data_IF_864894427784
#
_entry.id   IF_864894427784
#
_cell.length_a   1.000
_cell.length_b   1.000
_cell.length_c   1.000
_cell.angle_alpha   90.00
_cell.angle_beta   90.00
_cell.angle_gamma   90.00
#
_symmetry.space_group_name_H-M   'P 1'
#
loop_
_entity.id
_entity.type
_entity.pdbx_description
1 polymer ?
#
# COMPACT_ATOMS: atom_id res chain seq x y z
N UNK A 1 -3.41 6.39 20.84
CA UNK A 1 -5.19 7.58 19.87
C UNK A 1 -5.66 8.15 20.83
N UNK A 2 -4.71 8.78 21.37
CA UNK A 2 -5.09 10.49 22.45
C UNK A 2 -5.65 11.44 21.49
N UNK A 3 -6.77 11.86 21.72
CA UNK A 3 -7.21 13.10 20.74
C UNK A 3 -7.55 13.00 19.46
N UNK A 4 -7.44 11.73 19.14
CA UNK A 4 -8.06 11.29 17.77
C UNK A 4 -9.61 11.32 17.79
N UNK A 5 -9.99 11.73 16.31
CA UNK A 5 -11.29 11.96 16.12
C UNK A 5 -11.73 10.60 15.11
N UNK A 6 -12.55 9.88 15.62
CA UNK A 6 -13.20 8.67 15.11
C UNK A 6 -14.58 8.78 14.36
N UNK A 7 -15.05 8.44 13.36
CA UNK A 7 -16.34 8.67 13.28
C UNK A 7 -16.89 6.45 12.83
N UNK A 8 -17.64 6.37 13.43
CA UNK A 8 -17.98 4.63 13.71
C UNK A 8 -19.34 4.74 12.83
N UNK A 9 -19.01 4.26 11.40
CA UNK A 9 -20.37 3.70 11.03
C UNK A 9 -20.72 2.87 11.03
N UNK A 10 -22.33 2.02 11.41
CA UNK A 10 -22.57 0.72 11.55
C UNK A 10 -23.49 0.26 10.61
N UNK A 11 -23.86 -0.72 10.20
CA UNK A 11 -24.82 -1.29 9.27
C UNK A 11 -25.06 -2.69 9.27
N UNK A 12 -26.71 -2.81 9.09
CA UNK A 12 -27.01 -3.26 9.91
C UNK A 12 -26.57 -4.89 9.32
N UNK A 13 -26.21 -5.77 10.47
CA UNK A 13 -26.09 -7.48 10.60
C UNK A 13 -25.49 -7.55 11.85
N UNK A 14 -25.82 -9.17 12.05
CA UNK A 14 -25.70 -9.61 13.46
C UNK A 14 -24.30 -9.31 14.20
N UNK A 15 -23.84 -9.31 13.31
CA UNK A 15 -22.09 -8.24 14.15
C UNK A 15 -22.30 -7.19 14.59
N UNK A 16 -23.34 -5.93 14.42
CA UNK A 16 -23.05 -5.08 15.31
C UNK A 16 -23.25 -4.97 16.45
N UNK A 17 -23.32 -6.02 17.52
CA UNK A 17 -22.83 -6.44 18.85
C UNK A 17 -21.18 -6.59 18.96
N UNK A 18 -20.52 -6.57 18.02
CA UNK A 18 -19.38 -6.23 18.04
C UNK A 18 -18.65 -4.62 17.66
N UNK A 19 -20.03 -4.37 16.54
CA UNK A 19 -19.61 -2.70 17.02
C UNK A 19 -19.20 -1.96 18.52
N UNK A 20 -20.66 -2.36 19.23
CA UNK A 20 -20.36 -1.64 20.42
C UNK A 20 -19.25 -2.15 21.32
N UNK A 21 -18.83 -3.19 21.38
CA UNK A 21 -17.69 -3.69 22.03
C UNK A 21 -16.42 -2.62 21.51
N UNK A 22 -16.21 -2.32 19.75
CA UNK A 22 -15.10 -1.77 19.46
C UNK A 22 -15.33 -0.16 19.76
N UNK A 23 -16.61 0.43 19.74
CA UNK A 23 -16.87 1.74 20.70
C UNK A 23 -15.83 2.03 21.92
N UNK A 24 -16.62 0.92 22.53
CA UNK A 24 -15.62 0.90 24.03
C UNK A 24 -14.62 1.15 24.07
N UNK A 25 -13.52 0.25 22.87
CA UNK A 25 -12.35 0.07 23.00
C UNK A 25 -11.47 1.09 22.41
N UNK A 26 -12.06 1.72 21.68
CA UNK A 26 -11.55 3.22 20.84
C UNK A 26 -12.23 4.49 21.92
N UNK A 27 -12.68 4.35 22.28
CA UNK A 27 -12.45 5.40 23.83
C UNK A 27 -11.87 5.44 24.80
N UNK A 28 -11.74 3.52 25.36
CA UNK A 28 -11.06 3.24 26.30
C UNK A 28 -9.36 3.77 26.06
N UNK A 29 -9.30 2.94 24.70
CA UNK A 29 -8.03 3.81 23.75
C UNK A 29 -7.42 5.25 23.64
N UNK A 30 -8.26 6.41 23.84
CA UNK A 30 -8.45 7.90 24.40
C UNK A 30 -8.58 8.20 22.48
N UNK A 31 -9.45 7.89 21.81
CA UNK A 31 -10.18 8.31 20.82
C UNK A 31 -11.39 9.03 21.45
N UNK A 32 -11.69 10.24 20.75
CA UNK A 32 -12.88 10.72 20.36
C UNK A 32 -14.15 10.12 19.41
N UNK A 33 -14.54 9.07 19.77
CA UNK A 33 -15.72 8.51 18.75
C UNK A 33 -17.06 9.03 18.94
N UNK A 34 -17.37 8.97 17.42
CA UNK A 34 -19.00 9.23 16.93
C UNK A 34 -19.45 8.08 16.45
N UNK A 35 -20.87 7.88 16.55
CA UNK A 35 -21.02 7.19 15.92
C UNK A 35 -22.31 7.15 15.04
N UNK A 36 -22.44 6.97 13.67
CA UNK A 36 -24.01 6.66 12.66
C UNK A 36 -24.04 5.39 12.42
N UNK A 37 -24.81 4.94 12.18
CA UNK A 37 -25.65 3.77 11.93
C UNK A 37 -27.11 4.29 10.71
N UNK A 38 -26.82 2.97 10.13
CA UNK A 38 -28.38 2.58 9.23
C UNK A 38 -29.54 2.39 9.38
N UNK A 39 -30.82 2.30 9.39
CA UNK A 39 -31.74 2.21 9.72
C UNK A 39 -31.75 0.27 10.09
N UNK A 40 -31.21 -0.36 9.31
CA UNK A 40 -31.30 -2.09 9.56
C UNK A 40 -29.95 -2.27 10.62
N UNK A 41 -29.50 -1.38 11.33
CA UNK A 41 -28.22 -1.39 12.66
C UNK A 41 -29.31 -0.98 13.42
N UNK A 42 -29.82 -0.50 13.59
CA UNK A 42 -31.04 -0.07 14.93
C UNK A 42 -31.58 -1.34 15.48
N UNK A 43 -32.25 -1.87 14.38
CA UNK A 43 -32.45 -3.28 14.49
C UNK A 43 -32.01 -4.58 15.93
N UNK A 44 -30.58 -4.11 15.24
CA UNK A 44 -30.29 -5.22 16.14
C UNK A 44 -29.39 -4.50 17.33
N UNK A 45 -29.27 -3.30 17.46
CA UNK A 45 -28.65 -2.93 19.15
C UNK A 45 -29.43 -1.25 18.74
N UNK A 46 -29.99 -1.01 19.87
CA UNK A 46 -30.35 0.51 20.00
C UNK A 46 -29.34 1.50 20.32
N UNK A 47 -29.65 2.70 19.15
CA UNK A 47 -28.30 3.92 19.21
C UNK A 47 -27.75 4.03 20.94
N UNK A 48 -28.94 3.87 21.69
CA UNK A 48 -28.37 4.31 23.47
C UNK A 48 -27.24 3.47 23.77
N UNK A 49 -27.11 2.35 23.44
CA UNK A 49 -25.79 1.42 23.59
C UNK A 49 -24.04 2.07 23.13
N UNK A 50 -24.46 2.61 21.75
CA UNK A 50 -23.44 3.48 21.61
C UNK A 50 -23.30 5.08 21.98
N UNK A 51 -24.30 5.39 22.58
CA UNK A 51 -24.18 6.75 23.30
C UNK A 51 -23.92 6.82 24.62
N UNK A 52 -24.15 5.56 25.12
CA UNK A 52 -23.60 5.51 26.80
C UNK A 52 -21.92 5.25 26.41
N UNK A 53 -21.50 4.46 25.76
CA UNK A 53 -20.58 4.48 25.41
C UNK A 53 -18.90 5.33 25.01
N UNK A 54 -20.12 5.71 23.63
CA UNK A 54 -19.03 7.04 23.17
C UNK A 54 -19.36 8.51 23.79
N UNK A 55 -19.88 7.99 24.86
CA UNK A 55 -20.13 10.21 25.31
C UNK A 55 -20.61 10.65 24.38
N UNK A 56 -21.17 10.57 23.23
CA UNK A 56 -21.40 11.46 22.09
C UNK A 56 -22.75 11.14 21.41
N UNK A 57 -23.22 12.02 20.91
CA UNK A 57 -24.74 11.75 19.94
C UNK A 57 -24.09 10.62 19.02
N UNK A 58 -25.79 9.89 18.88
CA UNK A 58 -25.35 8.66 17.89
C UNK A 58 -26.49 9.26 16.34
N UNK A 59 -26.03 9.73 15.18
CA UNK A 59 -26.47 9.96 14.07
C UNK A 59 -27.20 8.62 13.00
N UNK A 60 -28.68 8.65 13.10
CA UNK A 60 -29.59 7.31 12.46
C UNK A 60 -30.20 8.26 10.72
N UNK A 61 -30.48 9.78 11.33
CA UNK A 61 -31.20 9.90 10.12
C UNK A 61 -30.57 11.41 9.38
N UNK A 62 -30.36 11.97 8.43
CA UNK A 62 -29.80 13.13 7.66
C UNK A 62 -30.87 13.70 7.81
N UNK A 63 -32.06 13.72 8.13
CA UNK A 63 -33.25 14.99 8.57
C UNK A 63 -33.00 15.43 10.15
N UNK A 64 -32.27 14.63 11.21
CA UNK A 64 -32.37 14.47 12.37
C UNK A 64 -31.47 15.73 12.63
N UNK A 65 -31.17 17.05 12.28
CA UNK A 65 -30.50 17.90 13.01
C UNK A 65 -29.96 18.21 14.46
N UNK A 66 -29.17 17.64 15.14
CA UNK A 66 -28.71 17.81 16.51
C UNK A 66 -28.19 18.90 16.47
N UNK A 67 -28.03 19.97 15.85
CA UNK A 67 -27.88 21.70 16.39
C UNK A 67 -27.85 22.37 15.06
N UNK A 68 -28.67 23.59 15.40
CA UNK A 68 -29.23 24.20 14.37
C UNK A 68 -28.46 24.89 13.20
N UNK A 69 -27.10 25.04 13.61
CA UNK A 69 -26.22 25.74 13.31
C UNK A 69 -25.32 25.03 12.06
N UNK A 70 -25.06 23.79 12.27
CA UNK A 70 -24.72 23.26 11.27
C UNK A 70 -25.37 21.79 10.58
N UNK A 71 -25.01 21.35 9.40
CA UNK A 71 -25.53 19.87 8.82
C UNK A 71 -24.34 18.82 9.16
N UNK A 72 -25.44 18.17 9.84
CA UNK A 72 -24.95 17.01 10.90
C UNK A 72 -24.01 16.45 10.08
N UNK A 73 -24.40 15.50 8.68
CA UNK A 73 -23.33 14.81 8.00
C UNK A 73 -22.25 15.57 7.49
N UNK A 74 -21.61 16.61 7.44
CA UNK A 74 -20.82 17.45 6.94
C UNK A 74 -20.32 17.70 8.44
N UNK A 75 -20.76 18.22 9.38
CA UNK A 75 -20.18 18.24 10.48
C UNK A 75 -19.40 16.95 11.18
N UNK A 76 -19.90 16.16 10.53
CA UNK A 76 -18.98 14.48 11.11
C UNK A 76 -18.10 14.37 10.00
N UNK A 77 -18.74 14.68 8.88
CA UNK A 77 -17.49 14.71 7.69
C UNK A 77 -15.80 15.15 7.98
N UNK A 78 -16.44 16.37 8.20
CA UNK A 78 -15.07 17.43 8.09
C UNK A 78 -14.75 17.04 10.09
N UNK A 79 -15.35 16.86 10.83
CA UNK A 79 -15.01 16.40 12.51
C UNK A 79 -13.59 14.79 12.22
N UNK A 80 -14.19 14.39 11.44
CA UNK A 80 -13.21 12.86 11.56
C UNK A 80 -11.94 12.82 11.02
N UNK A 81 -10.90 12.51 11.81
CA UNK A 81 -9.45 12.10 11.43
C UNK A 81 -9.29 10.71 10.88
N UNK A 82 -10.55 9.88 11.11
CA UNK A 82 -10.58 8.68 10.29
C UNK A 82 -12.56 8.23 10.24
N UNK A 83 -12.72 7.50 9.53
CA UNK A 83 -14.31 7.57 9.02
C UNK A 83 -13.79 5.44 8.90
N UNK A 84 -14.60 4.37 10.29
CA UNK A 84 -14.60 3.11 9.98
C UNK A 84 -15.94 2.79 9.92
N UNK A 85 -16.18 2.20 8.74
CA UNK A 85 -17.27 1.20 8.51
C UNK A 85 -17.23 -0.21 8.88
N UNK A 86 -17.88 -0.33 10.37
CA UNK A 86 -17.89 -1.75 11.11
C UNK A 86 -19.13 -2.20 12.04
N UNK A 87 -20.23 -3.20 11.57
CA UNK A 87 -19.19 -3.74 10.27
C UNK A 87 -20.00 -3.52 9.21
N UNK A 88 -19.49 -3.71 7.87
CA UNK A 88 -19.92 -3.09 6.78
C UNK A 88 -20.46 -4.58 6.01
N UNK A 89 -22.03 -4.08 5.87
CA UNK A 89 -22.51 -4.98 5.03
C UNK A 89 -22.18 -5.07 3.57
N UNK A 90 -22.32 -6.08 2.67
CA UNK A 90 -22.44 -6.13 1.25
C UNK A 90 -23.10 -5.14 0.44
N UNK A 91 -24.49 -4.79 1.27
CA UNK A 91 -25.40 -3.73 0.91
C UNK A 91 -24.58 -2.34 0.82
N UNK A 92 -24.13 -1.79 2.36
CA UNK A 92 -23.33 -0.86 2.67
C UNK A 92 -22.05 -0.41 1.60
N UNK A 93 -21.07 -1.84 1.43
CA UNK A 93 -20.24 -1.65 0.45
C UNK A 93 -20.77 -1.44 -1.03
N UNK A 94 -21.95 -1.88 -1.28
CA UNK A 94 -22.27 -1.94 -2.48
C UNK A 94 -22.94 -0.22 -3.24
N UNK A 95 -23.91 0.56 -2.40
CA UNK A 95 -23.52 2.07 -1.55
C UNK A 95 -22.56 2.92 -2.23
N UNK A 96 -21.52 2.48 -1.38
CA UNK A 96 -20.32 3.29 -1.11
C UNK A 96 -19.45 3.06 -2.83
N UNK A 97 -19.20 2.07 -3.32
CA UNK A 97 -18.87 1.56 -4.66
C UNK A 97 -19.38 2.29 -5.88
N UNK A 98 -21.11 2.70 -5.88
CA UNK A 98 -21.66 3.26 -7.00
C UNK A 98 -22.03 4.80 -6.25
N UNK A 99 -21.54 5.11 -5.43
CA UNK A 99 -22.07 6.75 -5.04
C UNK A 99 -23.07 7.39 -4.21
N UNK A 100 -23.97 5.77 -4.00
CA UNK A 100 -25.50 6.09 -3.29
C UNK A 100 -25.54 6.75 -1.96
N UNK A 101 -26.14 7.82 -1.90
CA UNK A 101 -25.66 8.33 -0.48
C UNK A 101 -27.41 8.75 0.04
N UNK A 102 -28.23 7.47 0.51
CA UNK A 102 -29.74 7.46 0.63
C UNK A 102 -29.80 7.28 2.27
N UNK A 103 -28.86 7.31 2.84
CA UNK A 103 -29.26 7.45 4.33
C UNK A 103 -27.66 8.24 4.75
N UNK A 104 -27.94 8.04 6.15
CA UNK A 104 -26.93 9.16 7.16
C UNK A 104 -25.41 8.76 7.01
N UNK A 105 -24.85 7.40 7.27
CA UNK A 105 -24.06 6.94 6.58
C UNK A 105 -23.26 6.60 5.57
N UNK A 106 -23.97 6.49 4.14
CA UNK A 106 -23.88 6.83 3.06
C UNK A 106 -23.46 8.48 2.44
N UNK A 107 -24.26 9.18 3.07
CA UNK A 107 -24.02 10.54 3.06
C UNK A 107 -22.97 11.13 3.45
N UNK A 108 -22.87 10.71 4.68
CA UNK A 108 -21.28 11.36 5.13
C UNK A 108 -20.22 10.79 5.09
N UNK A 109 -20.29 9.67 4.23
CA UNK A 109 -18.67 8.76 3.83
C UNK A 109 -18.87 9.73 2.22
N UNK A 110 -19.75 9.79 1.79
CA UNK A 110 -19.50 10.45 0.24
C UNK A 110 -19.31 12.24 0.34
N UNK A 111 -19.10 12.62 1.78
CA UNK A 111 -18.62 14.41 1.85
C UNK A 111 -17.34 14.01 2.75
N UNK A 112 -16.90 12.76 3.15
CA UNK A 112 -15.62 13.16 3.80
C UNK A 112 -14.35 12.94 3.07
N UNK A 113 -13.38 13.69 3.35
CA UNK A 113 -11.88 13.74 2.86
C UNK A 113 -11.47 12.99 4.09
N UNK A 114 -11.54 12.15 5.13
CA UNK A 114 -10.76 11.49 6.13
C UNK A 114 -10.59 9.82 5.25
N UNK A 115 -9.31 9.54 5.81
CA UNK A 115 -9.27 7.93 5.76
C UNK A 115 -10.68 7.14 5.62
N UNK A 116 -10.88 6.17 5.07
CA UNK A 116 -12.18 5.63 5.07
C UNK A 116 -11.78 3.63 5.24
N UNK A 117 -11.96 3.27 6.21
CA UNK A 117 -11.41 2.16 6.70
C UNK A 117 -12.94 1.38 6.27
N UNK A 118 -12.95 -0.34 5.90
CA UNK A 118 -14.04 -0.67 5.71
C UNK A 118 -13.86 -2.43 6.03
N UNK A 119 -14.57 -2.72 7.27
CA UNK A 119 -14.60 -3.79 7.67
C UNK A 119 -15.63 -4.75 7.84
N UNK A 120 -15.65 -5.84 6.39
CA UNK A 120 -16.53 -6.51 5.93
C UNK A 120 -17.17 -7.36 7.01
N UNK A 121 -18.50 -7.79 7.08
CA UNK A 121 -19.29 -8.88 7.91
C UNK A 121 -20.33 -9.31 6.90
N UNK A 122 -20.31 -10.50 6.61
CA UNK A 122 -21.23 -11.15 5.81
C UNK A 122 -21.23 -12.65 5.86
N UNK A 123 -22.11 -13.27 5.39
CA UNK A 123 -22.21 -14.86 4.57
C UNK A 123 -20.85 -14.99 3.92
N UNK A 124 -20.38 -16.15 4.03
CA UNK A 124 -19.20 -16.66 2.83
C UNK A 124 -19.77 -16.07 1.64
N UNK A 125 -20.74 -16.82 1.22
CA UNK A 125 -21.36 -16.53 -0.20
C UNK A 125 -21.44 -15.41 -1.24
N UNK A 126 -21.90 -14.40 -0.10
CA UNK A 126 -21.81 -13.33 -0.61
C UNK A 126 -20.65 -12.49 -0.51
N UNK A 127 -19.74 -12.75 0.55
CA UNK A 127 -18.60 -12.40 0.18
C UNK A 127 -17.69 -12.70 -1.16
N UNK A 128 -17.69 -14.18 -1.38
CA UNK A 128 -17.19 -14.51 -2.55
C UNK A 128 -17.99 -14.28 -4.10
N UNK A 129 -19.44 -12.95 -3.96
CA UNK A 129 -20.33 -13.13 -4.69
C UNK A 129 -19.53 -12.07 -6.15
N UNK A 130 -19.56 -12.24 -7.27
CA UNK A 130 -18.69 -11.24 -8.31
C UNK A 130 -19.23 -9.75 -8.18
N UNK A 131 -19.95 -9.80 -7.59
CA UNK A 131 -21.04 -8.00 -7.72
C UNK A 131 -20.05 -7.46 -6.09
N UNK A 132 -20.02 -7.96 -5.33
CA UNK A 132 -19.13 -7.87 -3.92
C UNK A 132 -17.95 -7.65 -4.65
N UNK A 133 -17.02 -8.55 -5.05
CA UNK A 133 -16.28 -8.94 -5.13
C UNK A 133 -15.34 -7.19 -5.83
N UNK A 134 -16.40 -7.48 -7.60
CA UNK A 134 -16.10 -5.92 -7.97
C UNK A 134 -16.57 -4.44 -7.42
N UNK A 135 -17.45 -4.81 -6.68
CA UNK A 135 -17.34 -3.59 -5.67
C UNK A 135 -16.39 -3.10 -4.39
N UNK A 136 -16.07 -4.41 -3.71
CA UNK A 136 -14.47 -4.30 -2.93
C UNK A 136 -12.94 -3.44 -3.94
N UNK A 137 -13.35 -4.25 -4.93
CA UNK A 137 -12.13 -3.94 -6.17
C UNK A 137 -11.77 -2.55 -6.36
N UNK A 138 -13.49 -1.95 -6.40
CA UNK A 138 -13.70 -0.65 -6.91
C UNK A 138 -13.40 0.66 -6.06
N UNK A 139 -13.65 0.11 -4.87
CA UNK A 139 -13.50 1.19 -3.94
C UNK A 139 -11.38 0.49 -3.37
N UNK A 140 -11.02 -0.44 -3.41
CA UNK A 140 -9.92 -0.55 -3.34
C UNK A 140 -8.99 0.30 -3.68
N UNK A 141 -9.61 1.05 -5.20
CA UNK A 141 -9.17 1.55 -5.93
C UNK A 141 -9.65 3.02 -5.64
N UNK A 142 -10.20 3.27 -5.07
CA UNK A 142 -10.56 4.34 -4.95
C UNK A 142 -9.87 5.14 -3.49
N UNK A 143 -9.09 4.11 -3.30
CA UNK A 143 -8.54 4.39 -1.76
C UNK A 143 -8.67 4.26 -0.78
N UNK A 144 -10.01 3.32 -0.57
CA UNK A 144 -10.65 2.63 0.76
C UNK A 144 -9.75 1.65 0.95
N UNK A 145 -9.51 1.92 2.74
CA UNK A 145 -8.91 0.43 3.33
C UNK A 145 -9.72 -0.54 3.63
N UNK A 146 -9.18 -1.46 3.46
CA UNK A 146 -10.21 -3.17 4.06
C UNK A 146 -9.70 -3.78 4.99
N UNK A 147 -10.20 -4.09 6.25
CA UNK A 147 -9.87 -5.25 7.46
C UNK A 147 -10.04 -6.05 6.90
N UNK A 148 -9.49 -6.94 7.14
CA UNK A 148 -9.38 -8.54 6.28
C UNK A 148 -10.76 -9.35 6.84
N UNK A 149 -12.13 -9.77 7.27
CA UNK A 149 -13.01 -10.47 7.91
C UNK A 149 -11.95 -11.69 8.29
N UNK A 150 -12.42 -11.92 9.31
CA UNK A 150 -11.92 -13.25 10.17
C UNK A 150 -12.23 -14.73 9.97
N UNK A 151 -11.90 -15.75 9.60
CA UNK A 151 -12.34 -17.07 9.52
C UNK A 151 -12.83 -17.55 10.57
N UNK A 152 -14.03 -18.46 10.13
CA UNK A 152 -14.60 -18.91 11.54
C UNK A 152 -16.16 -19.48 11.57
N UNK A 153 -16.54 -19.81 12.59
CA UNK A 153 -18.25 -20.31 12.23
C UNK A 153 -19.13 -19.12 12.23
N UNK A 154 -19.44 -19.19 11.08
CA UNK A 154 -20.97 -17.90 10.83
C UNK A 154 -22.32 -18.05 11.71
N UNK A 155 -23.08 -17.07 12.30
CA UNK A 155 -24.22 -17.34 12.64
C UNK A 155 -25.21 -17.40 11.56
N UNK A 156 -25.16 -18.19 10.29
CA UNK A 156 -25.65 -18.80 9.55
C UNK A 156 -25.21 -20.47 9.74
N UNK A 157 -24.35 -20.96 10.39
CA UNK A 157 -24.24 -22.32 10.45
C UNK A 157 -22.43 -22.48 9.64
N UNK A 158 -22.20 -21.54 8.71
CA UNK A 158 -20.98 -21.77 7.60
C UNK A 158 -19.70 -21.72 8.81
N UNK A 159 -18.55 -22.57 7.82
CA UNK A 159 -17.39 -22.02 8.16
C UNK A 159 -16.73 -21.63 7.38
N UNK A 160 -15.84 -20.72 7.21
CA UNK A 160 -15.48 -19.71 6.15
C UNK A 160 -15.01 -17.97 6.58
N UNK A 161 -14.33 -17.76 5.52
CA UNK A 161 -14.42 -16.01 5.65
C UNK A 161 -15.65 -15.29 5.50
N UNK A 162 -15.97 -14.35 6.32
CA UNK A 162 -16.57 -13.58 6.42
C UNK A 162 -17.38 -12.87 7.48
N UNK A 163 -16.64 -13.18 8.72
CA UNK A 163 -17.20 -12.75 10.39
C UNK A 163 -16.11 -11.50 10.53
N UNK A 164 -16.78 -10.37 11.03
CA UNK A 164 -16.10 -9.44 11.26
C UNK A 164 -15.19 -9.57 12.50
N UNK A 165 -13.77 -9.09 11.88
CA UNK A 165 -12.83 -9.20 13.03
C UNK A 165 -12.82 -8.65 14.40
N UNK A 166 -12.22 -8.91 14.85
CA UNK A 166 -12.28 -8.99 16.43
C UNK A 166 -12.17 -7.67 16.87
N UNK A 167 -12.76 -6.54 17.62
CA UNK A 167 -13.05 -4.93 17.97
C UNK A 167 -10.97 -5.03 18.32
N UNK A 168 -10.04 -5.68 19.36
CA UNK A 168 -9.11 -5.37 19.23
C UNK A 168 -8.11 -5.54 18.46
N UNK A 169 -8.12 -6.25 17.66
CA UNK A 169 -7.44 -6.24 16.60
C UNK A 169 -7.79 -4.68 15.77
N UNK A 170 -8.84 -4.44 15.37
CA UNK A 170 -9.46 -3.16 14.41
C UNK A 170 -8.36 -2.24 15.49
N UNK A 171 -8.66 -2.17 16.54
CA UNK A 171 -8.12 -1.07 17.54
C UNK A 171 -6.72 -0.89 17.42
N UNK A 172 -5.90 -2.44 17.25
CA UNK A 172 -4.68 -2.20 17.33
C UNK A 172 -4.16 -1.55 15.80
N UNK A 173 -4.89 -2.20 14.65
CA UNK A 173 -4.57 -1.34 13.42
C UNK A 173 -5.01 -0.02 13.46
N UNK A 174 -6.33 0.62 13.97
CA UNK A 174 -6.29 1.96 14.01
C UNK A 174 -4.71 2.70 14.43
N UNK A 175 -4.99 1.95 16.01
CA UNK A 175 -3.58 2.58 16.66
C UNK A 175 -2.01 2.66 15.79
N UNK A 176 -1.86 1.77 15.07
CA UNK A 176 -0.81 1.69 14.42
C UNK A 176 -0.51 2.49 13.18
N UNK A 177 -1.89 2.55 12.78
CA UNK A 177 -2.20 4.09 11.53
C UNK A 177 -1.69 5.71 12.17
N UNK A 178 -2.36 5.46 13.45
CA UNK A 178 -2.23 6.97 13.59
C UNK A 178 -1.03 7.15 14.57
N UNK A 179 -0.29 6.37 14.90
CA UNK A 179 1.20 6.20 15.12
C UNK A 179 2.42 6.04 13.71
N UNK A 180 1.69 6.40 12.52
CA UNK A 180 2.48 6.31 11.51
C UNK A 180 2.88 7.76 11.79
N UNK A 181 4.33 8.14 11.68
CA UNK A 181 4.79 9.32 12.03
C UNK A 181 4.88 9.90 10.25
N UNK A 182 3.87 10.91 10.24
CA UNK A 182 3.86 11.02 8.72
C UNK A 182 5.00 12.20 8.13
N UNK A 183 6.44 12.66 9.50
CA UNK A 183 7.12 13.26 9.06
C UNK A 183 8.36 12.06 8.68
N UNK A 184 8.10 11.28 8.89
CA UNK A 184 9.56 10.04 8.99
C UNK A 184 10.65 10.65 7.86
N UNK A 185 10.43 11.16 6.77
CA UNK A 185 11.52 11.35 5.63
C UNK A 185 11.05 12.63 5.50
N UNK A 186 10.40 13.52 6.35
CA UNK A 186 10.51 15.10 6.00
C UNK A 186 12.07 16.15 5.50
N UNK A 187 11.73 16.89 4.44
CA UNK A 187 12.76 17.52 4.18
C UNK A 187 14.74 16.67 3.43
N UNK A 188 13.68 15.10 3.62
CA UNK A 188 14.64 14.04 2.48
C UNK A 188 14.67 14.02 1.05
N UNK A 189 15.46 13.85 0.39
CA UNK A 189 15.33 13.80 -0.90
C UNK A 189 15.42 12.44 -1.48
N UNK A 190 14.66 11.69 -1.72
CA UNK A 190 14.88 10.44 -2.23
C UNK A 190 14.19 9.75 -3.88
N UNK A 191 15.27 8.88 -4.27
CA UNK A 191 14.82 8.44 -5.40
C UNK A 191 14.99 7.06 -5.63
N UNK A 192 13.76 6.79 -6.10
CA UNK A 192 13.22 5.39 -6.42
C UNK A 192 13.72 5.56 -8.08
N UNK A 193 13.86 3.68 -8.23
CA UNK A 193 14.16 3.05 -9.65
C UNK A 193 13.24 2.34 -10.06
N UNK A 194 11.89 2.28 -10.70
CA UNK A 194 10.88 1.23 -11.10
C UNK A 194 10.97 0.58 -11.89
N UNK A 195 10.44 -0.67 -12.84
CA UNK A 195 10.31 -1.28 -13.61
C UNK A 195 11.57 -2.08 -14.45
N UNK A 196 11.27 -2.43 -15.19
CA UNK A 196 12.31 -2.91 -16.34
C UNK A 196 12.81 -2.17 -17.44
N UNK A 197 14.39 -2.39 -17.39
CA UNK A 197 14.87 -1.96 -18.53
C UNK A 197 14.47 -2.66 -19.64
N UNK A 198 14.34 -1.78 -21.00
CA UNK A 198 14.21 -2.63 -22.28
C UNK A 198 15.28 -2.34 -23.25
N UNK A 199 16.33 -3.39 -23.71
CA UNK A 199 17.37 -3.40 -24.30
C UNK A 199 17.12 -3.49 -25.75
N UNK A 200 17.17 -3.22 -26.71
CA UNK A 200 16.59 -2.21 -27.90
C UNK A 200 17.33 -3.73 -28.80
N UNK A 201 16.62 -4.47 -29.48
CA UNK A 201 17.58 -5.05 -30.47
C UNK A 201 17.30 -4.48 -32.32
N UNK A 202 16.56 -3.75 -32.07
CA UNK A 202 15.95 -3.49 -33.40
C UNK A 202 14.66 -2.49 -33.20
N UNK A 203 14.22 -1.90 -33.94
CA UNK A 203 12.99 -1.00 -34.14
C UNK A 203 11.65 -1.46 -33.01
N UNK A 204 11.72 -3.21 -33.35
CA UNK A 204 10.63 -3.43 -32.97
C UNK A 204 10.49 -4.73 -32.20
N UNK A 205 11.69 -5.19 -31.40
CA UNK A 205 12.28 -5.84 -30.40
C UNK A 205 13.25 -5.78 -29.31
N UNK A 206 13.16 -5.86 -28.54
CA UNK A 206 13.67 -5.80 -27.23
C UNK A 206 14.18 -6.69 -26.24
N UNK A 207 14.74 -7.10 -25.42
CA UNK A 207 14.75 -7.67 -23.99
C UNK A 207 14.63 -6.90 -23.31
N UNK A 208 14.07 -7.81 -22.46
CA UNK A 208 13.13 -7.05 -20.96
C UNK A 208 13.23 -8.21 -19.61
N UNK A 209 12.60 -7.37 -18.41
CA UNK A 209 12.32 -8.69 -17.20
C UNK A 209 10.93 -8.05 -17.08
N UNK A 210 10.56 -9.54 -16.30
CA UNK A 210 9.04 -9.58 -15.97
C UNK A 210 8.56 -8.02 -15.23
N UNK A 211 9.22 -7.17 -14.80
CA UNK A 211 8.89 -6.68 -13.46
C UNK A 211 7.87 -5.35 -13.90
N UNK A 212 6.82 -5.25 -13.13
CA UNK A 212 5.69 -4.19 -13.82
C UNK A 212 6.24 -2.65 -13.07
N UNK A 213 7.30 -2.71 -12.53
CA UNK A 213 7.07 -1.71 -11.55
C UNK A 213 6.43 -1.46 -10.12
N UNK A 214 5.42 -1.50 -10.12
CA UNK A 214 4.38 -1.67 -8.60
C UNK A 214 5.22 -1.25 -8.02
N UNK A 215 6.21 -2.35 -7.28
CA UNK A 215 6.87 -2.02 -5.84
C UNK A 215 7.55 -0.95 -5.76
N UNK A 216 8.51 -0.63 -6.53
CA UNK A 216 8.49 1.26 -6.64
C UNK A 216 8.38 2.27 -6.54
N UNK A 217 6.73 1.84 -7.54
CA UNK A 217 5.72 3.28 -7.16
C UNK A 217 4.86 3.09 -5.94
N UNK A 218 4.67 1.70 -5.32
CA UNK A 218 4.10 1.86 -3.84
C UNK A 218 5.36 2.56 -2.88
N UNK A 219 6.63 2.16 -3.09
CA UNK A 219 7.99 3.09 -2.50
C UNK A 219 7.80 4.41 -2.26
N UNK A 220 7.59 4.98 -3.88
CA UNK A 220 7.41 6.47 -4.12
C UNK A 220 6.40 7.00 -3.19
N UNK A 221 5.23 6.62 -3.50
CA UNK A 221 4.15 6.59 -3.01
C UNK A 221 4.16 6.99 -1.52
N UNK A 222 5.10 5.68 -0.75
CA UNK A 222 5.42 5.69 0.58
C UNK A 222 5.80 6.76 0.95
N UNK A 223 7.22 6.89 0.20
CA UNK A 223 8.39 7.85 0.74
C UNK A 223 7.78 9.45 0.68
N UNK A 224 6.64 9.87 -0.33
CA UNK A 224 6.02 11.09 -0.27
C UNK A 224 5.00 11.22 0.73
N UNK A 225 4.43 10.50 1.14
CA UNK A 225 3.31 10.48 2.39
C UNK A 225 4.46 10.90 3.57
N UNK A 226 5.37 10.23 3.86
CA UNK A 226 6.15 10.65 5.11
C UNK A 226 7.04 11.86 4.53
N UNK A 227 6.77 12.89 4.14
CA UNK A 227 7.15 13.85 3.73
C UNK A 227 8.75 14.31 2.85
N UNK A 228 8.99 13.04 1.94
CA UNK A 228 9.81 13.28 1.32
C UNK A 228 9.63 14.06 -0.08
N UNK A 229 10.98 14.52 -0.45
CA UNK A 229 10.77 14.99 -1.93
C UNK A 229 11.34 13.57 -2.81
N UNK A 230 10.38 13.34 -3.62
CA UNK A 230 10.34 12.05 -4.31
C UNK A 230 10.92 11.98 -5.38
N UNK A 231 12.05 11.69 -6.44
CA UNK A 231 12.19 11.71 -7.77
C UNK A 231 12.34 9.94 -8.05
N UNK A 232 11.25 9.36 -8.82
CA UNK A 232 11.01 8.29 -9.09
C UNK A 232 11.79 7.76 -10.52
N UNK A 233 13.12 7.38 -11.04
CA UNK A 233 12.96 6.91 -12.32
C UNK A 233 12.69 5.59 -13.05
N UNK A 234 11.46 5.56 -13.67
CA UNK A 234 10.68 4.82 -14.57
C UNK A 234 10.74 4.05 -15.63
N UNK A 235 10.84 2.43 -15.91
CA UNK A 235 10.27 2.49 -17.45
C UNK A 235 9.13 2.20 -17.90
N UNK A 236 8.16 2.52 -16.33
CA UNK A 236 6.97 2.30 -16.68
C UNK A 236 5.85 3.17 -17.10
N UNK A 237 4.98 3.43 -17.80
CA UNK A 237 3.94 4.41 -18.40
C UNK A 237 3.06 3.78 -17.94
N UNK A 238 2.78 2.82 -17.60
CA UNK A 238 1.34 2.31 -17.42
C UNK A 238 0.80 2.03 -15.94
N UNK A 239 1.69 2.67 -14.59
CA UNK A 239 1.45 2.83 -13.23
C UNK A 239 1.00 4.36 -13.67
N UNK A 240 -0.16 5.07 -12.86
CA UNK A 240 -0.22 6.19 -12.56
C UNK A 240 0.49 7.00 -11.27
N UNK A 241 1.43 8.52 -12.03
CA UNK A 241 2.48 8.81 -11.09
C UNK A 241 1.75 9.28 -9.41
N UNK A 242 2.38 9.10 -8.46
CA UNK A 242 1.98 8.75 -7.36
C UNK A 242 1.64 10.48 -7.10
N UNK A 243 0.78 11.11 -6.16
CA UNK A 243 0.84 12.54 -5.70
C UNK A 243 1.90 12.88 -4.82
N UNK A 244 2.64 14.20 -5.40
CA UNK A 244 3.79 14.54 -4.96
C UNK A 244 5.24 13.83 -5.55
N UNK A 245 5.12 12.62 -6.31
CA UNK A 245 6.53 12.30 -6.91
C UNK A 245 6.68 13.21 -8.39
N UNK A 246 7.99 13.23 -8.44
CA UNK A 246 8.46 13.38 -9.77
C UNK A 246 8.88 12.33 -10.38
N UNK A 247 8.40 12.40 -11.67
CA UNK A 247 8.79 11.17 -12.30
C UNK A 247 9.84 11.61 -13.61
N UNK A 248 10.82 10.38 -13.89
CA UNK A 248 11.33 10.42 -14.60
C UNK A 248 11.42 9.30 -15.78
N UNK A 249 11.13 9.38 -17.11
CA UNK A 249 10.57 8.25 -18.05
C UNK A 249 12.29 8.35 -18.72
N UNK A 250 12.78 6.90 -18.50
CA UNK A 250 13.88 5.83 -19.49
C UNK A 250 12.96 5.25 -19.61
N UNK A 251 14.01 4.34 -20.60
CA UNK A 251 13.55 2.84 -21.47
C UNK A 251 14.58 2.28 -21.35
N UNK A 252 16.13 2.35 -21.43
CA UNK A 252 17.82 1.41 -20.84
C UNK A 252 18.01 1.62 -19.59
N UNK A 253 18.98 0.63 -19.38
CA UNK A 253 19.67 0.75 -18.52
C UNK A 253 21.05 1.82 -18.57
N UNK A 254 21.50 2.17 -19.70
CA UNK A 254 22.18 3.48 -19.92
C UNK A 254 21.15 5.11 -19.62
N UNK A 255 20.20 4.63 -20.35
CA UNK A 255 19.73 5.85 -19.47
C UNK A 255 18.89 6.03 -18.33
N UNK A 256 18.78 4.54 -17.43
CA UNK A 256 18.34 4.77 -15.87
C UNK A 256 19.45 5.26 -15.36
N UNK A 257 20.76 4.50 -15.82
CA UNK A 257 22.36 4.91 -15.26
C UNK A 257 22.55 6.39 -15.05
N UNK A 258 22.24 7.16 -16.11
CA UNK A 258 22.29 8.73 -16.68
C UNK A 258 21.68 9.13 -15.43
N UNK A 259 19.97 8.85 -15.57
CA UNK A 259 19.05 9.54 -15.09
C UNK A 259 19.19 9.23 -13.13
N UNK A 260 19.83 8.35 -12.74
CA UNK A 260 20.91 8.09 -11.67
C UNK A 260 22.00 9.15 -11.18
N UNK A 261 22.86 8.78 -12.16
CA UNK A 261 24.07 9.62 -11.54
C UNK A 261 23.65 11.43 -11.83
N UNK A 262 23.03 11.76 -12.51
CA UNK A 262 22.89 13.13 -12.49
C UNK A 262 22.22 13.45 -11.09
N UNK A 263 21.42 12.58 -10.71
CA UNK A 263 20.82 13.24 -9.39
C UNK A 263 21.57 12.68 -8.21
N UNK A 264 22.54 11.63 -8.19
CA UNK A 264 23.27 11.20 -6.97
C UNK A 264 23.82 12.16 -5.66
N UNK A 265 24.51 13.49 -6.10
CA UNK A 265 24.71 14.22 -5.35
C UNK A 265 23.38 15.07 -4.47
N UNK A 266 22.62 15.09 -5.25
CA UNK A 266 21.57 15.27 -4.16
C UNK A 266 20.40 14.86 -3.94
N UNK A 267 20.47 13.16 -3.79
CA UNK A 267 19.66 12.61 -2.89
C UNK A 267 20.57 11.88 -1.63
N UNK A 268 19.20 12.09 -0.57
CA UNK A 268 19.50 11.65 1.04
C UNK A 268 19.61 9.99 0.85
N UNK A 269 18.90 9.20 0.29
CA UNK A 269 18.17 7.94 -0.58
C UNK A 269 17.73 7.49 -1.22
N UNK A 270 18.57 6.25 -1.66
CA UNK A 270 18.53 5.18 -2.94
C UNK A 270 17.86 4.57 -2.44
N UNK A 271 16.60 4.04 -3.42
CA UNK A 271 15.89 2.75 -3.43
C UNK A 271 15.68 2.25 -4.82
N UNK A 272 16.53 0.89 -4.80
CA UNK A 272 16.81 0.86 -6.33
C UNK A 272 16.12 -0.59 -6.67
N UNK A 273 14.85 -0.70 -7.11
CA UNK A 273 13.87 -1.68 -7.26
C UNK A 273 13.94 -2.02 -8.61
N UNK A 274 14.70 -1.05 -9.34
CA UNK A 274 13.74 -1.77 -10.91
C UNK A 274 14.91 -2.92 -11.68
N UNK A 275 14.37 -3.87 -12.05
CA UNK A 275 14.84 -4.75 -13.01
C UNK A 275 15.96 -4.28 -13.93
N UNK A 276 16.94 -4.16 -13.58
CA UNK A 276 18.06 -3.73 -14.70
C UNK A 276 18.22 -4.68 -15.70
N UNK A 277 18.17 -4.66 -16.70
CA UNK A 277 19.32 -5.76 -17.34
C UNK A 277 20.45 -5.96 -17.05
N UNK A 278 21.45 -7.01 -17.08
CA UNK A 278 22.73 -7.03 -16.89
C UNK A 278 23.80 -7.05 -17.97
N UNK A 279 22.34 -7.34 -19.42
CA UNK A 279 22.96 -7.32 -20.59
C UNK A 279 22.43 -6.41 -21.21
N UNK A 280 23.29 -5.56 -22.52
CA UNK A 280 22.17 -5.06 -23.51
C UNK A 280 22.93 -5.65 -24.99
N UNK A 281 22.10 -5.85 -26.24
CA UNK A 281 22.94 -6.02 -27.60
C UNK A 281 24.06 -5.04 -27.63
N UNK A 282 25.30 -5.60 -28.31
CA UNK A 282 26.16 -4.91 -28.68
C UNK A 282 26.13 -4.35 -29.46
N UNK A 283 25.73 -4.37 -30.55
CA UNK A 283 24.96 -3.61 -31.90
C UNK A 283 23.23 -3.66 -31.73
N UNK A 284 22.80 -2.39 -32.06
CA UNK A 284 21.75 -2.23 -32.35
C UNK A 284 21.10 -2.06 -33.76
N UNK A 285 20.26 -2.41 -34.45
CA UNK A 285 20.02 -2.56 -35.67
C UNK A 285 19.34 -1.26 -35.86
N UNK A 286 19.29 -0.09 -36.83
CA UNK A 286 18.60 0.39 -37.42
C UNK A 286 17.13 0.24 -38.35
N UNK A 287 17.17 -1.37 -38.77
CA UNK A 287 16.28 -1.76 -39.24
C UNK A 287 15.47 -2.96 -39.11
N UNK A 288 14.33 -3.15 -39.17
CA UNK A 288 13.65 -4.46 -38.17
C UNK A 288 14.68 -5.74 -39.08
N UNK A 289 15.08 -6.19 -38.32
CA UNK A 289 16.18 -7.42 -38.41
C UNK A 289 15.23 -8.87 -39.49
N UNK A 290 15.58 -9.21 -40.56
CA UNK A 290 14.58 -10.06 -41.59
C UNK A 290 14.47 -11.25 -41.10
N UNK A 291 14.15 -12.35 -40.94
CA UNK A 291 14.39 -13.77 -40.94
C UNK A 291 15.06 -14.09 -41.55
N UNK A 292 16.62 -14.64 -41.88
CA UNK A 292 17.16 -15.79 -41.95
C UNK A 292 17.46 -17.00 -42.17
N UNK A 293 17.64 -17.93 -43.45
CA UNK A 293 17.72 -19.82 -43.12
C UNK A 293 18.82 -19.69 -42.10
N UNK A 294 18.61 -20.61 -41.39
CA UNK A 294 19.56 -21.29 -39.81
C UNK A 294 19.36 -20.22 -38.36
N UNK A 295 20.30 -20.75 -37.42
CA UNK A 295 20.41 -20.10 -36.28
C UNK A 295 20.44 -18.31 -36.03
N UNK A 296 19.97 -17.56 -35.54
CA UNK A 296 20.52 -16.86 -35.20
C UNK A 296 20.83 -16.26 -34.04
N UNK A 297 22.00 -15.85 -33.95
CA UNK A 297 22.77 -15.06 -32.66
C UNK A 297 23.32 -13.89 -32.35
N UNK A 298 22.92 -13.39 -31.33
CA UNK A 298 23.06 -11.81 -30.84
C UNK A 298 24.05 -11.87 -30.03
N UNK A 299 24.85 -11.42 -30.00
CA UNK A 299 26.30 -10.67 -29.08
C UNK A 299 25.92 -9.89 -28.34
N UNK A 300 26.03 -9.83 -26.94
CA UNK A 300 25.74 -8.81 -25.71
C UNK A 300 26.39 -8.39 -24.95
N UNK A 301 26.92 -7.55 -24.49
CA UNK A 301 27.60 -6.54 -23.59
C UNK A 301 27.20 -6.17 -22.48
N UNK A 302 28.23 -6.44 -21.45
CA UNK A 302 27.53 -6.03 -19.96
C UNK A 302 26.94 -4.70 -19.79
N UNK A 303 25.59 -4.19 -19.32
CA UNK A 303 25.31 -2.81 -18.73
C UNK A 303 26.31 -2.59 -17.38
N UNK A 304 25.87 -1.00 -17.33
CA UNK A 304 26.38 -0.34 -16.05
C UNK A 304 25.82 -1.58 -14.92
N UNK A 305 26.51 -1.43 -13.47
CA UNK A 305 25.48 -1.79 -12.51
C UNK A 305 25.34 -0.38 -11.25
N UNK A 306 23.98 -0.04 -11.57
CA UNK A 306 23.79 1.38 -11.34
C UNK A 306 23.77 1.27 -9.34
N UNK A 307 23.76 0.08 -9.28
CA UNK A 307 23.52 -0.42 -7.30
C UNK A 307 25.05 -0.21 -6.95
N UNK A 308 25.74 -1.34 -7.90
CA UNK A 308 27.29 -1.10 -7.40
C UNK A 308 27.82 0.63 -7.47
N UNK A 309 27.23 1.31 -8.35
CA UNK A 309 28.43 2.39 -8.51
C UNK A 309 27.71 3.76 -7.74
N UNK A 310 26.26 3.54 -7.04
CA UNK A 310 25.74 4.34 -5.88
C UNK A 310 26.52 4.14 -5.02
N UNK A 311 26.64 2.66 -4.81
CA UNK A 311 27.13 2.30 -3.05
C UNK A 311 28.65 2.64 -3.18
N UNK A 312 29.21 2.20 -4.34
CA UNK A 312 30.92 2.58 -3.83
C UNK A 312 31.06 4.45 -3.93
N UNK A 313 30.29 5.69 -4.57
CA UNK A 313 30.91 6.66 -4.40
C UNK A 313 29.70 7.24 -3.28
N UNK A 314 28.45 6.46 -3.08
CA UNK A 314 28.01 6.85 -1.44
C UNK A 314 28.79 7.92 -0.49
N UNK A 315 27.88 8.89 -0.13
CA UNK A 315 28.54 9.79 1.33
C UNK A 315 27.81 8.95 2.70
N UNK A 316 28.79 9.25 3.34
CA UNK A 316 28.46 8.64 4.95
C UNK A 316 27.31 8.59 5.46
N UNK A 317 26.22 10.03 5.01
CA UNK A 317 25.40 10.67 5.32
C UNK A 317 24.13 9.79 4.31
N UNK A 318 24.78 9.04 3.21
CA UNK A 318 23.44 8.97 2.32
C UNK A 318 22.69 7.06 2.04
N UNK A 319 21.66 6.63 2.40
CA UNK A 319 21.49 5.33 2.66
C UNK A 319 20.86 4.49 0.93
N UNK A 320 21.23 3.49 0.78
CA UNK A 320 21.54 2.77 0.10
C UNK A 320 20.66 1.72 -0.01
N UNK A 321 19.87 1.20 -0.34
CA UNK A 321 18.76 -0.01 -0.61
C UNK A 321 18.57 -0.58 -1.82
N UNK A 322 19.28 -1.44 -1.96
CA UNK A 322 19.16 -2.33 -3.29
C UNK A 322 18.03 -3.85 -2.85
N UNK A 323 17.48 -3.96 -4.29
CA UNK A 323 16.49 -5.20 -4.47
C UNK A 323 17.45 -6.76 -4.74
N UNK A 324 16.43 -7.43 -4.10
CA UNK A 324 17.27 -8.85 -4.81
C UNK A 324 16.01 -9.81 -4.96
N UNK A 325 16.03 -10.33 -6.45
CA UNK A 325 14.55 -11.48 -6.57
C UNK A 325 15.92 -12.72 -6.91
N UNK A 326 15.20 -13.65 -5.85
CA UNK A 326 15.89 -14.59 -6.36
C UNK A 326 15.08 -16.43 -6.32
N UNK A 327 15.44 -17.51 -6.80
CA UNK A 327 14.93 -18.61 -6.67
C UNK A 327 15.25 -19.14 -5.92
N UNK A 328 16.78 -18.92 -5.63
CA UNK A 328 17.66 -20.50 -4.56
C UNK A 328 18.49 -19.54 -3.85
N UNK A 329 18.85 -19.81 -2.49
CA UNK A 329 19.99 -19.30 -1.84
C UNK A 329 19.60 -18.04 -1.32
N UNK A 330 18.58 -17.28 -1.04
CA UNK A 330 17.74 -16.38 -1.05
C UNK A 330 18.70 -15.32 0.04
N UNK A 331 19.50 -16.02 1.53
CA UNK A 331 20.08 -15.25 2.04
C UNK A 331 21.36 -15.47 1.84
N UNK A 332 22.51 -16.29 1.33
CA UNK A 332 23.16 -16.46 0.99
C UNK A 332 24.18 -14.97 -0.34
N UNK A 333 22.75 -15.16 -1.18
CA UNK A 333 22.47 -14.21 -2.24
C UNK A 333 22.26 -12.76 -2.07
N UNK A 334 21.98 -12.44 -0.95
CA UNK A 334 21.38 -10.73 -0.66
C UNK A 334 22.65 -10.80 0.00
N UNK A 335 22.65 -11.35 1.32
CA UNK A 335 24.21 -11.15 2.12
C UNK A 335 25.44 -10.47 1.35
N UNK A 336 25.82 -11.39 0.25
CA UNK A 336 26.91 -11.35 -0.77
C UNK A 336 26.74 -10.01 -1.72
N UNK A 337 25.13 -9.95 -1.64
CA UNK A 337 24.92 -8.20 -2.55
C UNK A 337 24.89 -7.28 -1.78
N UNK A 338 24.75 -7.30 -0.29
CA UNK A 338 24.67 -6.14 0.48
C UNK A 338 26.14 -5.88 0.47
N UNK A 339 27.18 -6.98 0.74
CA UNK A 339 28.56 -6.30 0.73
C UNK A 339 28.89 -5.76 -0.46
N UNK A 340 29.39 -6.75 -1.48
CA UNK A 340 29.48 -6.31 -2.99
C UNK A 340 29.11 -5.23 -3.54
N UNK A 341 28.17 -4.54 -2.84
CA UNK A 341 27.44 -3.45 -3.67
C UNK A 341 27.40 -2.44 -2.36
N UNK A 342 27.99 -2.78 -0.88
CA UNK A 342 28.01 -1.48 -0.39
C UNK A 342 26.91 -0.61 0.01
N UNK A 343 26.07 -1.61 -0.04
CA UNK A 343 24.14 -1.23 0.38
C UNK A 343 24.36 -1.36 2.02
N UNK A 344 23.53 -0.44 1.88
CA UNK A 344 23.00 -0.48 3.68
C UNK A 344 21.66 -1.38 4.22
N UNK A 345 20.59 -2.10 3.29
CA UNK A 345 19.93 -2.83 3.10
C UNK A 345 19.72 -3.76 1.91
N UNK A 346 19.26 -4.90 1.73
CA UNK A 346 18.74 -5.51 0.45
C UNK A 346 17.72 -6.11 1.40
N UNK A 347 16.98 -5.56 0.12
CA UNK A 347 15.29 -6.50 0.38
C UNK A 347 14.99 -7.33 -0.33
N UNK A 348 15.21 -8.71 -0.19
CA UNK A 348 15.31 -9.88 -0.70
C UNK A 348 13.87 -10.54 -0.85
N UNK A 349 13.55 -10.95 -2.08
CA UNK A 349 12.26 -11.76 -2.38
C UNK A 349 12.73 -12.98 -3.03
N UNK A 350 12.07 -13.44 -2.46
CA UNK A 350 12.24 -15.20 -3.29
C UNK A 350 10.50 -15.62 -3.99
N UNK A 351 11.28 -15.12 -5.51
CA UNK A 351 10.36 -15.58 -6.36
C UNK A 351 9.32 -16.40 -6.73
N UNK A 352 10.51 -17.74 -6.27
CA UNK A 352 9.82 -19.02 -6.24
C UNK A 352 7.98 -19.53 -5.59
N UNK A 353 8.11 -18.08 -4.55
CA UNK A 353 6.47 -18.93 -3.68
C UNK A 353 5.55 -17.89 -4.54
N UNK A 354 4.52 -19.23 -4.36
CA UNK A 354 3.36 -18.54 -4.73
C UNK A 354 2.58 -17.02 -4.09
N UNK A 355 2.26 -15.90 -4.60
CA UNK A 355 2.31 -14.51 -3.89
C UNK A 355 2.98 -13.72 -3.47
N UNK A 356 4.32 -14.32 -4.17
CA UNK A 356 5.91 -13.23 -4.05
C UNK A 356 6.44 -12.65 -5.39
N UNK A 357 5.29 -12.77 -6.65
CA UNK A 357 5.81 -12.79 -7.50
C UNK A 357 5.68 -11.40 -8.12
N UNK A 358 6.69 -11.24 -9.29
CA UNK A 358 6.55 -9.28 -10.05
C UNK A 358 4.90 -8.84 -10.54
N UNK A 359 4.16 -9.54 -10.74
CA UNK A 359 2.97 -9.15 -11.50
C UNK A 359 1.75 -8.91 -10.38
N UNK A 360 2.08 -9.80 -9.40
CA UNK A 360 1.34 -10.08 -8.21
C UNK A 360 1.19 -8.90 -7.17
N UNK A 361 0.36 -8.49 -6.55
CA UNK A 361 -0.52 -7.34 -5.24
C UNK A 361 0.19 -7.31 -4.58
N UNK A 362 1.00 -8.86 -4.15
CA UNK A 362 1.43 -9.07 -2.55
C UNK A 362 2.92 -9.20 -3.02
N UNK A 363 3.52 -9.56 -2.08
CA UNK A 363 5.28 -9.73 -1.84
C UNK A 363 5.59 -10.55 -0.77
N UNK A 364 6.53 -11.26 -0.16
CA UNK A 364 7.10 -12.16 0.99
C UNK A 364 8.48 -11.43 0.70
N UNK A 365 9.02 -10.74 1.43
CA UNK A 365 10.08 -10.27 2.31
C UNK A 365 10.90 -10.31 2.83
N UNK A 366 12.01 -10.13 2.70
CA UNK A 366 13.06 -10.38 4.19
C UNK A 366 13.94 -9.49 3.67
N UNK A 367 14.72 -8.37 4.87
CA UNK A 367 15.37 -7.31 4.77
C UNK A 367 16.64 -7.61 5.77
N UNK A 368 17.84 -7.39 4.96
CA UNK A 368 19.24 -7.90 5.11
C UNK A 368 19.48 -6.74 5.59
N UNK A 369 20.14 -6.43 6.80
CA UNK A 369 20.90 -5.14 6.98
C UNK A 369 22.66 -5.58 7.23
N UNK A 370 23.59 -4.02 7.03
CA UNK A 370 24.53 -4.17 7.13
C UNK A 370 25.25 -3.88 8.60
N UNK A 371 24.48 -4.65 9.42
CA UNK A 371 24.88 -4.69 10.94
C UNK A 371 24.54 -6.02 11.37
N UNK A 372 24.58 -7.36 10.19
CA UNK A 372 24.21 -8.76 10.17
C UNK A 372 22.48 -9.08 10.40
N UNK A 373 21.88 -7.95 10.77
CA UNK A 373 20.66 -8.62 10.87
C UNK A 373 19.69 -8.48 10.45
N UNK A 374 18.92 -9.58 10.42
CA UNK A 374 17.60 -9.74 9.35
C UNK A 374 16.14 -9.33 10.11
N UNK A 375 15.43 -9.37 8.90
CA UNK A 375 13.89 -9.29 9.49
C UNK A 375 12.90 -9.81 8.33
N UNK A 376 12.50 -11.20 8.75
CA UNK A 376 11.40 -11.44 7.37
C UNK A 376 10.28 -10.93 7.91
N UNK A 377 9.21 -10.57 6.48
CA UNK A 377 7.95 -10.44 6.51
C UNK A 377 7.15 -11.04 6.21
N UNK A 378 5.87 -11.29 6.95
CA UNK A 378 4.61 -12.47 6.31
C UNK A 378 4.23 -12.22 4.39
N UNK A 379 3.15 -12.75 4.00
CA UNK A 379 2.64 -11.95 2.97
C UNK A 379 2.38 -10.40 3.20
N UNK A 380 2.11 -9.53 2.55
CA UNK A 380 2.09 -8.57 2.53
C UNK A 380 1.36 -7.52 1.09
N UNK A 381 0.60 -6.93 1.12
CA UNK A 381 0.54 -6.00 0.10
C UNK A 381 1.72 -5.36 -0.19
N UNK A 382 2.17 -4.87 -1.27
CA UNK A 382 3.19 -4.02 -2.08
C UNK A 382 3.08 -2.66 -1.02
N UNK A 383 2.01 -2.10 -0.69
CA UNK A 383 1.78 -0.74 -0.05
C UNK A 383 2.50 -1.14 1.23
N UNK A 384 1.83 -2.20 2.13
CA UNK A 384 2.58 -2.56 3.07
C UNK A 384 3.77 -2.64 2.91
N UNK A 385 4.62 -3.61 2.59
CA UNK A 385 5.83 -3.78 1.90
C UNK A 385 6.23 -2.41 2.14
N UNK A 386 6.04 -1.45 1.08
CA UNK A 386 6.71 -0.07 1.00
C UNK A 386 6.77 0.40 2.25
N UNK A 387 5.97 0.55 3.18
CA UNK A 387 5.41 1.02 4.67
C UNK A 387 6.72 0.42 5.33
N UNK A 388 6.83 -0.61 5.60
CA UNK A 388 8.53 -1.36 6.43
C UNK A 388 9.56 -0.79 5.94
N UNK A 389 9.42 -0.94 4.43
CA UNK A 389 10.87 -0.48 3.75
C UNK A 389 10.91 1.23 4.05
N UNK A 390 9.83 2.22 4.18
CA UNK A 390 10.10 3.32 4.42
C UNK A 390 10.80 4.15 6.18
N UNK A 391 9.78 3.14 6.56
CA UNK A 391 10.05 2.85 8.65
C UNK A 391 11.57 2.28 8.74
N UNK A 392 11.88 1.40 8.12
CA UNK A 392 13.40 0.91 8.07
C UNK A 392 14.28 1.82 7.88
N UNK A 393 14.23 1.80 6.41
CA UNK A 393 15.10 3.31 6.09
C UNK A 393 15.15 4.48 6.65
N UNK A 394 14.56 5.19 7.76
CA UNK A 394 14.17 6.55 8.39
C UNK A 394 15.11 6.01 9.82
N UNK A 395 15.03 4.83 10.29
CA UNK A 395 15.89 4.28 11.41
C UNK A 395 17.66 4.09 11.25
N UNK A 396 17.70 4.32 9.57
CA UNK A 396 19.46 4.71 9.23
C UNK A 396 19.69 6.22 9.63
N UNK A 397 18.62 7.24 9.40
CA UNK A 397 19.16 8.42 9.17
C UNK A 397 19.24 8.92 10.56
N UNK A 398 18.72 8.00 10.97
CA UNK A 398 18.20 8.36 13.02
C UNK A 398 19.93 8.25 13.93
N UNK A 399 21.32 7.87 13.14
CA UNK A 399 22.47 7.16 13.74
C UNK A 399 23.27 8.65 13.01
#
# INVERSE_FOLDING_TARGET
MQGKNILLAVSGGIAVYKAVALTSKLTQAGASVKVMMTEHAQEFVPPLSFQVLSKNDVYTDTFDEKKSSVVAHIDLADWADLVIVAPATANVIGKMANGIADDMVTTTILATEAPVWVAPAMNVHMIQHPAVIRNINRLYADGVRFIEPEEGYLACGYVGRGRLEEPEKIVLRIAEFFQEDKDLLRDKNVLVTAGATREKLDPVRYFTNHSTGKMGFSIAESAARHGAKVTLVTTSKALPVPPGVEAIYVESAEEMYQAVDEHKVSQDIFVMTAAVADYTPAKVSDQKIKKQPGDFAIEMKRTKDILLEIGQHKTADQVVIGFAAETENLEANARKKLTSKNADMIVANNISVAGAGFSGDTNIVTFYRKDGSSKALPILDKKEVAEHIIKETANFLRK
#
